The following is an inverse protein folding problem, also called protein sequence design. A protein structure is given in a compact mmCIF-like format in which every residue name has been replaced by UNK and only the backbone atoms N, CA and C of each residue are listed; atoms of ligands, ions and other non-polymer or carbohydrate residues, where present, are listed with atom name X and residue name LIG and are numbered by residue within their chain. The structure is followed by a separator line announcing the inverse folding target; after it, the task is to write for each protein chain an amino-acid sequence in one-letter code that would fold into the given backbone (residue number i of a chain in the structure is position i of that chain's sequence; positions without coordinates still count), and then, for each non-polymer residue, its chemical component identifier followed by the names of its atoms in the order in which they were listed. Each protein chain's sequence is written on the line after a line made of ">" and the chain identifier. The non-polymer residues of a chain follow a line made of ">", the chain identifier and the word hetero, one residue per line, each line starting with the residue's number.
data_IF_905514901920
#
_entry.id   IF_905514901920
#
_cell.length_a   1.000
_cell.length_b   1.000
_cell.length_c   1.000
_cell.angle_alpha   90.00
_cell.angle_beta   90.00
_cell.angle_gamma   90.00
#
_symmetry.space_group_name_H-M   'P 1'
#
loop_
_entity.id
_entity.type
_entity.pdbx_description
1 polymer ?
#
# COMPACT_ATOMS: atom_id res chain seq x y z
N UNK A 1 12.64 8.25 1.36
CA UNK A 1 11.96 9.21 2.57
C UNK A 1 10.60 10.00 2.12
N UNK A 2 10.41 9.81 0.82
CA UNK A 2 9.16 10.06 -0.06
C UNK A 2 8.05 9.41 0.14
N UNK A 3 8.50 8.22 0.39
CA UNK A 3 7.17 7.02 0.29
C UNK A 3 6.71 7.01 2.03
N UNK A 4 7.45 7.40 2.96
CA UNK A 4 7.00 7.60 4.11
C UNK A 4 6.03 8.57 4.42
N UNK A 5 6.22 9.72 3.79
CA UNK A 5 5.69 10.89 3.77
C UNK A 5 4.38 10.42 3.37
N UNK A 6 4.00 10.01 1.97
CA UNK A 6 2.59 9.80 1.35
C UNK A 6 2.32 8.49 2.69
N UNK A 7 3.25 7.50 2.75
CA UNK A 7 2.37 6.57 3.29
C UNK A 7 1.41 7.17 5.13
N UNK A 8 2.03 8.23 5.61
CA UNK A 8 1.50 8.93 6.75
C UNK A 8 0.64 9.79 6.30
N UNK A 9 0.41 10.07 5.78
CA UNK A 9 -0.06 11.08 4.81
C UNK A 9 -1.56 10.21 4.70
N UNK A 10 -1.50 9.31 3.64
CA UNK A 10 -2.43 8.39 3.24
C UNK A 10 -3.11 7.74 4.60
N UNK A 11 -2.40 7.23 5.64
CA UNK A 11 -2.58 6.48 6.51
C UNK A 11 -3.88 7.49 7.51
N UNK A 12 -3.30 8.90 7.73
CA UNK A 12 -4.40 10.19 8.22
C UNK A 12 -5.55 10.27 7.80
N UNK A 13 -5.52 10.22 6.70
CA UNK A 13 -6.37 10.62 5.67
C UNK A 13 -7.53 9.05 5.69
N UNK A 14 -6.88 8.16 5.59
CA UNK A 14 -7.89 6.85 5.74
C UNK A 14 -8.53 6.40 6.97
N UNK A 15 -8.12 6.93 7.77
CA UNK A 15 -8.06 6.80 9.43
C UNK A 15 -9.67 7.73 9.65
N UNK A 16 -9.04 8.76 9.12
CA UNK A 16 -10.44 9.56 9.16
C UNK A 16 -11.79 9.15 8.64
N UNK A 17 -11.68 8.86 7.15
CA UNK A 17 -12.56 8.60 6.73
C UNK A 17 -13.10 6.93 6.52
N UNK A 18 -12.52 6.60 6.91
CA UNK A 18 -12.13 4.76 6.84
C UNK A 18 -12.15 3.65 8.49
N UNK A 19 -13.00 3.01 9.44
CA UNK A 19 -13.11 2.25 10.18
C UNK A 19 -12.00 1.38 9.54
N UNK A 20 -10.58 1.44 9.80
CA UNK A 20 -9.72 0.10 9.57
C UNK A 20 -9.58 -0.63 11.08
N UNK A 21 -9.82 -2.14 10.69
CA UNK A 21 -9.06 -3.05 11.58
C UNK A 21 -8.10 -4.16 10.96
N UNK A 22 -6.90 -4.33 11.75
CA UNK A 22 -5.99 -4.96 11.48
C UNK A 22 -5.72 -6.20 12.57
N UNK A 23 -6.31 -7.92 11.99
CA UNK A 23 -6.17 -8.43 12.49
C UNK A 23 -5.12 -9.70 12.01
N UNK A 24 -4.11 -9.81 13.08
CA UNK A 24 -3.10 -10.73 12.91
C UNK A 24 -1.78 -10.49 12.32
N UNK A 25 -1.39 -9.44 12.82
CA UNK A 25 -0.25 -8.60 12.17
C UNK A 25 1.10 -9.28 12.44
N UNK A 26 1.18 -9.77 13.30
CA UNK A 26 1.79 -10.52 14.17
C UNK A 26 1.97 -12.27 13.48
N UNK A 27 1.23 -12.08 12.29
CA UNK A 27 1.90 -13.14 11.39
C UNK A 27 2.73 -12.90 10.58
N UNK A 28 2.82 -11.35 10.25
CA UNK A 28 3.99 -11.27 9.54
C UNK A 28 5.24 -11.05 9.43
N UNK A 29 6.10 -12.23 8.59
CA UNK A 29 7.16 -12.37 8.61
C UNK A 29 8.36 -11.27 9.22
N UNK A 30 8.80 -11.13 9.94
CA UNK A 30 9.78 -9.50 10.21
C UNK A 30 10.88 -9.78 9.01
N UNK A 31 11.34 -10.99 8.91
CA UNK A 31 13.00 -11.50 7.64
C UNK A 31 12.08 -12.30 6.68
N UNK A 32 13.22 -12.16 5.28
CA UNK A 32 12.43 -13.15 4.13
C UNK A 32 11.61 -12.41 3.45
N UNK A 33 11.70 -13.16 2.69
CA UNK A 33 10.80 -13.07 1.61
C UNK A 33 9.03 -13.31 1.78
N UNK A 34 8.01 -12.33 1.15
CA UNK A 34 6.88 -12.88 1.90
C UNK A 34 6.09 -12.01 0.19
N UNK A 35 5.17 -13.37 -0.37
CA UNK A 35 3.88 -12.89 -0.75
C UNK A 35 2.60 -12.46 -0.44
N UNK A 36 2.12 -11.29 -0.55
CA UNK A 36 1.01 -11.26 -0.06
C UNK A 36 -0.38 -11.23 -1.21
N UNK A 37 -1.52 -12.66 -0.47
CA UNK A 37 -2.03 -12.97 -1.44
C UNK A 37 -3.71 -11.98 -0.96
N UNK A 38 -4.25 -10.76 -1.58
CA UNK A 38 -5.48 -10.45 -0.96
C UNK A 38 -6.84 -10.52 -2.01
N UNK A 39 -7.62 -10.17 -1.48
CA UNK A 39 -8.90 -10.02 -2.83
C UNK A 39 -8.65 -8.76 -3.24
N UNK A 40 -9.26 -8.41 -4.55
CA UNK A 40 -9.25 -7.00 -5.08
C UNK A 40 -10.54 -6.71 -5.08
N UNK A 41 -11.15 -5.89 -4.12
CA UNK A 41 -12.20 -5.48 -4.72
C UNK A 41 -12.43 -3.62 -4.72
N UNK A 42 -11.28 -3.48 -4.49
CA UNK A 42 -10.95 -1.81 -4.97
C UNK A 42 -10.09 -1.66 -5.01
N UNK A 43 -9.92 -0.09 -6.11
CA UNK A 43 -8.68 0.45 -6.37
C UNK A 43 -7.86 1.09 -5.39
N UNK A 44 -8.63 1.62 -3.93
CA UNK A 44 -7.83 1.66 -3.08
C UNK A 44 -7.01 0.55 -2.14
N UNK A 45 -7.42 -0.91 -2.63
CA UNK A 45 -6.29 -2.09 -2.05
C UNK A 45 -5.05 -1.71 -1.57
N UNK A 46 -4.37 -1.55 -2.77
CA UNK A 46 -2.54 -1.30 -2.59
C UNK A 46 -2.43 -0.33 -1.75
N UNK A 47 -3.57 1.20 -1.66
CA UNK A 47 -3.30 2.13 -0.69
C UNK A 47 -3.24 1.55 0.84
N UNK A 48 -4.76 1.07 1.02
CA UNK A 48 -5.11 0.31 2.61
C UNK A 48 -4.25 -1.29 3.07
N UNK A 49 -3.34 -1.93 1.96
CA UNK A 49 -2.98 -2.50 2.51
C UNK A 49 -1.02 -2.15 2.08
N UNK A 50 -0.64 -0.74 1.80
CA UNK A 50 0.55 -0.39 2.14
C UNK A 50 0.49 0.40 3.51
N UNK A 51 -0.33 0.79 3.86
CA UNK A 51 -0.44 1.39 5.49
C UNK A 51 -0.90 0.60 6.33
N UNK A 52 -0.99 -0.68 6.50
CA UNK A 52 -1.23 -1.62 7.51
C UNK A 52 -0.03 -2.52 7.52
N UNK A 53 0.50 -2.39 6.89
CA UNK A 53 1.52 -3.38 6.63
C UNK A 53 2.76 -2.97 7.10
N UNK A 54 3.39 -3.71 8.17
CA UNK A 54 4.54 -2.93 9.43
C UNK A 54 5.77 -3.28 8.35
N UNK A 55 5.88 -3.76 7.21
CA UNK A 55 6.94 -3.40 6.15
C UNK A 55 6.54 -2.70 4.81
N UNK A 56 7.31 -2.48 4.16
CA UNK A 56 7.18 -1.72 2.76
C UNK A 56 7.00 -3.37 1.99
N UNK A 57 5.70 -3.07 0.70
CA UNK A 57 5.78 -4.01 0.31
C UNK A 57 5.31 -3.36 -1.23
N UNK A 58 5.45 -4.21 -2.02
CA UNK A 58 5.47 -4.04 -3.76
C UNK A 58 4.52 -4.67 -4.01
N UNK A 59 3.69 -3.46 -5.31
CA UNK A 59 2.90 -4.20 -6.29
C UNK A 59 3.01 -4.67 -7.42
N UNK A 60 2.23 -5.82 -8.10
CA UNK A 60 2.45 -6.16 -9.10
C UNK A 60 1.50 -5.22 -10.24
N UNK A 61 1.52 -4.24 -11.10
CA UNK A 61 0.60 -3.37 -11.38
C UNK A 61 0.41 -3.69 -13.25
N UNK A 62 -0.57 -3.16 -14.04
CA UNK A 62 -0.49 -3.13 -15.26
C UNK A 62 0.28 -1.96 -15.93
N UNK A 63 1.04 -2.41 -16.86
CA UNK A 63 2.04 -1.50 -17.65
C UNK A 63 1.66 0.52 -17.88
N UNK A 64 -0.01 0.46 -18.27
CA UNK A 64 -1.10 1.17 -18.36
C UNK A 64 -1.08 1.93 -17.37
N UNK A 65 -1.09 1.62 -16.48
CA UNK A 65 -1.03 2.28 -14.77
C UNK A 65 -0.52 3.15 -14.25
N UNK A 66 1.15 3.29 -15.22
CA UNK A 66 2.10 4.68 -15.34
C UNK A 66 1.62 5.67 -16.63
N UNK A 67 0.71 5.31 -16.98
CA UNK A 67 0.38 6.22 -18.24
C UNK A 67 -0.06 7.39 -18.14
N UNK A 68 -0.54 7.51 -16.92
CA UNK A 68 -1.62 8.90 -16.37
C UNK A 68 -0.93 9.61 -14.92
N UNK A 69 -0.75 10.48 -15.02
CA UNK A 69 -0.02 11.67 -13.87
C UNK A 69 0.30 11.08 -12.40
N UNK A 70 -1.08 10.87 -12.18
CA UNK A 70 -0.74 10.28 -11.14
C UNK A 70 -0.23 8.64 -10.83
N UNK A 71 -0.48 7.45 -11.86
CA UNK A 71 0.74 6.64 -11.73
C UNK A 71 2.03 6.74 -12.10
N UNK A 72 2.51 7.67 -12.57
CA UNK A 72 3.76 8.26 -13.29
C UNK A 72 4.92 8.94 -12.40
N UNK A 73 4.09 9.37 -11.27
CA UNK A 73 4.16 10.34 -10.44
C UNK A 73 4.41 9.31 -8.87
N UNK A 74 2.95 8.86 -8.78
CA UNK A 74 3.22 8.02 -7.40
C UNK A 74 3.70 6.49 -7.14
N UNK A 75 3.76 5.95 -8.34
CA UNK A 75 3.72 4.60 -8.54
C UNK A 75 5.30 4.12 -8.68
N UNK A 76 5.83 5.12 -9.04
CA UNK A 76 7.00 5.27 -9.86
C UNK A 76 8.07 5.21 -8.41
N UNK A 77 7.95 6.34 -7.55
CA UNK A 77 8.58 6.64 -6.08
C UNK A 77 7.76 5.82 -5.06
N UNK A 78 7.10 4.90 -5.36
CA UNK A 78 6.37 4.09 -4.63
C UNK A 78 7.53 2.67 -3.96
N UNK A 79 7.59 2.16 -5.42
CA UNK A 79 8.85 1.41 -5.39
C UNK A 79 10.26 1.73 -4.78
#
# INVERSE_FOLDING_TARGET
>A
MFYYIIRAICWLILKIFWKIEVIGIENIPKEGGLILASNHVSYLDPIVLAITMERKICFITKKEAFNNIFGSVLLKNLN
#
